data_IF_103015378157
#
_entry.id   IF_103015378157
#
_cell.length_a   1.000
_cell.length_b   1.000
_cell.length_c   1.000
_cell.angle_alpha   90.00
_cell.angle_beta   90.00
_cell.angle_gamma   90.00
#
_symmetry.space_group_name_H-M   'P 1'
#
loop_
_entity.id
_entity.type
_entity.pdbx_description
1 polymer ?
#
# COMPACT_ATOMS: atom_id res chain seq x y z
N UNK A 1 -2.93 -9.39 38.94
CA UNK A 1 -2.21 -7.83 38.42
C UNK A 1 -2.40 -8.20 36.95
N UNK A 2 -2.62 -7.57 36.02
CA UNK A 2 -2.77 -7.61 34.45
C UNK A 2 -0.84 -7.37 34.30
N UNK A 3 -0.97 -8.58 33.35
CA UNK A 3 1.00 -8.88 32.98
C UNK A 3 0.95 -7.59 32.15
N UNK A 4 2.50 -7.03 32.16
CA UNK A 4 2.97 -5.70 31.24
C UNK A 4 2.83 -6.52 29.93
N UNK A 5 2.53 -5.47 29.56
CA UNK A 5 2.88 -6.17 27.76
C UNK A 5 3.36 -4.66 27.01
N UNK A 6 3.59 -4.78 25.90
CA UNK A 6 4.17 -4.03 24.32
C UNK A 6 3.22 -4.21 23.64
N UNK A 7 2.36 -3.29 23.30
CA UNK A 7 1.23 -2.98 22.47
C UNK A 7 1.95 -2.01 21.58
N UNK A 8 1.73 -2.90 19.95
CA UNK A 8 2.54 -2.46 18.73
C UNK A 8 1.31 -2.67 17.57
N UNK A 9 0.31 -1.20 17.53
CA UNK A 9 0.17 -0.99 16.26
C UNK A 9 0.54 -0.25 15.28
N UNK A 10 0.31 -0.51 13.78
CA UNK A 10 0.41 0.14 12.86
C UNK A 10 -0.64 0.21 11.79
N UNK A 11 -0.66 1.08 10.58
CA UNK A 11 -1.15 1.70 9.97
C UNK A 11 -0.51 1.72 8.54
N UNK A 12 -1.19 1.91 7.20
CA UNK A 12 -0.15 2.18 5.83
C UNK A 12 -1.09 2.27 5.14
N UNK A 13 -0.78 3.89 4.31
CA UNK A 13 -1.66 4.55 3.33
C UNK A 13 -0.48 4.05 1.99
N UNK A 14 -1.19 4.12 0.81
CA UNK A 14 -0.31 4.39 -0.61
C UNK A 14 -0.77 6.28 -0.85
N UNK A 15 0.24 6.66 -0.99
CA UNK A 15 0.07 8.04 -1.91
C UNK A 15 0.79 8.34 -3.09
N UNK A 16 0.35 8.69 -3.88
CA UNK A 16 0.48 8.70 -5.54
C UNK A 16 0.31 10.36 -5.73
N UNK A 17 1.24 10.98 -6.08
CA UNK A 17 1.70 12.51 -6.04
C UNK A 17 0.67 13.44 -5.08
N UNK A 18 0.98 13.19 -4.06
CA UNK A 18 0.44 14.42 -2.92
C UNK A 18 -1.42 13.52 -2.58
N UNK A 19 -1.83 12.78 -3.19
CA UNK A 19 -3.04 11.89 -2.89
C UNK A 19 -2.78 10.94 -2.57
N UNK A 20 -3.96 10.32 -1.67
CA UNK A 20 -3.95 8.83 -0.77
C UNK A 20 -4.78 8.60 -1.84
N UNK A 21 -4.40 7.46 -2.15
CA UNK A 21 -4.86 6.32 -3.11
C UNK A 21 -5.57 4.75 -2.09
N UNK A 22 -6.87 5.06 -1.83
CA UNK A 22 -7.82 4.09 -1.47
C UNK A 22 -7.35 2.61 -2.22
N UNK A 23 -8.33 1.62 -1.79
CA UNK A 23 -8.47 0.32 -2.44
C UNK A 23 -9.28 1.26 -3.82
N UNK A 24 -8.80 0.82 -4.68
CA UNK A 24 -9.70 1.14 -6.24
C UNK A 24 -11.32 0.55 -6.13
N UNK A 25 -12.29 1.75 -6.17
CA UNK A 25 -13.92 1.23 -5.97
C UNK A 25 -14.60 0.71 -7.41
N UNK A 26 -13.62 0.59 -8.42
CA UNK A 26 -14.25 0.03 -9.66
C UNK A 26 -13.46 -0.22 -10.25
N UNK A 27 -13.27 -0.75 -11.77
CA UNK A 27 -12.35 -1.36 -12.58
C UNK A 27 -11.96 0.03 -13.24
N UNK A 28 -12.22 1.01 -13.89
CA UNK A 28 -12.22 2.41 -14.06
C UNK A 28 -10.94 2.97 -13.51
N UNK A 29 -11.00 2.89 -11.58
CA UNK A 29 -10.48 3.62 -10.81
C UNK A 29 -8.94 2.53 -10.67
N UNK A 30 -9.50 1.42 -11.02
CA UNK A 30 -7.92 0.40 -11.14
C UNK A 30 -7.39 0.45 -12.31
N UNK A 31 -7.53 0.68 -13.75
CA UNK A 31 -6.98 1.16 -14.97
C UNK A 31 -5.78 2.32 -14.55
N UNK A 32 -6.73 3.61 -14.08
CA UNK A 32 -6.65 4.74 -13.59
C UNK A 32 -5.25 4.72 -12.96
N UNK A 33 -5.27 3.84 -11.76
CA UNK A 33 -4.30 4.04 -10.72
C UNK A 33 -3.01 3.13 -11.33
N UNK A 34 -3.33 2.23 -12.19
CA UNK A 34 -2.23 1.20 -12.93
C UNK A 34 -1.72 2.03 -13.28
N UNK A 35 -2.47 2.65 -14.52
CA UNK A 35 -1.49 3.24 -15.45
C UNK A 35 -0.55 4.68 -15.12
N UNK A 36 -1.33 5.31 -13.64
CA UNK A 36 -0.50 6.68 -13.38
C UNK A 36 0.84 5.86 -12.87
N UNK A 37 1.06 4.63 -11.70
CA UNK A 37 1.96 4.53 -11.45
C UNK A 37 3.57 5.19 -12.52
N UNK A 38 3.12 4.60 -13.54
CA UNK A 38 4.58 4.19 -14.44
C UNK A 38 4.59 6.39 -14.83
N UNK A 39 4.45 7.04 -14.27
CA UNK A 39 3.77 8.72 -14.04
C UNK A 39 4.98 9.43 -13.04
N UNK A 40 3.82 8.67 -11.38
CA UNK A 40 4.89 8.57 -10.96
C UNK A 40 4.75 7.84 -9.99
N UNK A 41 5.65 7.48 -8.96
CA UNK A 41 5.82 6.65 -7.74
C UNK A 41 4.80 6.47 -7.11
N UNK A 42 4.20 4.80 -6.89
CA UNK A 42 3.26 4.91 -5.27
C UNK A 42 4.95 4.90 -4.58
N UNK A 43 4.16 5.69 -3.55
CA UNK A 43 4.77 5.70 -2.00
C UNK A 43 3.72 4.93 -0.84
N UNK A 44 4.42 3.98 0.16
CA UNK A 44 3.73 3.59 1.11
C UNK A 44 4.48 4.46 2.22
N UNK A 45 3.63 5.01 2.88
CA UNK A 45 3.71 5.81 4.53
C UNK A 45 3.67 4.81 5.42
N UNK A 46 3.91 4.24 6.16
CA UNK A 46 3.90 3.47 7.32
C UNK A 46 3.94 3.98 8.69
N UNK A 47 3.00 3.85 9.41
CA UNK A 47 3.48 4.48 11.18
C UNK A 47 3.49 3.05 12.00
N UNK A 48 3.85 3.15 12.83
CA UNK A 48 4.42 2.24 13.66
C UNK A 48 4.04 3.27 15.60
N UNK A 49 3.66 2.80 15.99
CA UNK A 49 3.19 2.78 17.31
C UNK A 49 3.51 1.72 18.60
N UNK A 50 4.23 2.07 19.18
CA UNK A 50 4.43 1.30 20.19
C UNK A 50 4.30 1.56 21.84
N UNK A 51 3.07 0.75 22.58
CA UNK A 51 2.27 1.23 23.68
C UNK A 51 3.20 0.39 24.48
N UNK A 52 3.52 0.68 26.06
CA UNK A 52 3.72 0.05 27.28
C UNK A 52 2.37 -0.42 28.07
N UNK A 53 1.73 -1.22 28.35
CA UNK A 53 0.26 -1.26 28.51
C UNK A 53 0.45 -0.92 30.15
N UNK A 54 1.71 -1.28 30.70
CA UNK A 54 1.80 -0.67 32.18
C UNK A 54 2.08 0.92 32.63
N UNK A 55 2.29 1.44 31.35
CA UNK A 55 3.28 2.48 31.96
C UNK A 55 2.39 3.79 31.59
N UNK A 56 1.73 3.16 30.04
CA UNK A 56 1.32 4.37 28.87
C UNK A 56 2.00 4.67 28.13
N UNK A 57 3.19 4.93 28.24
CA UNK A 57 4.32 5.31 27.53
C UNK A 57 4.28 4.97 25.97
N UNK A 58 4.74 5.94 25.29
CA UNK A 58 4.45 5.67 23.49
C UNK A 58 5.39 5.99 22.84
N UNK A 59 6.71 4.93 21.97
CA UNK A 59 6.84 5.72 21.36
C UNK A 59 6.28 5.09 19.62
N UNK A 60 6.78 6.27 18.54
CA UNK A 60 6.00 5.97 17.54
C UNK A 60 7.66 6.43 16.36
N UNK A 61 6.86 5.91 15.53
CA UNK A 61 7.78 5.69 14.06
C UNK A 61 7.27 5.75 12.49
N UNK A 62 7.64 6.39 11.75
CA UNK A 62 7.00 6.63 10.56
C UNK A 62 8.25 6.17 9.30
N UNK A 63 8.01 5.10 8.51
CA UNK A 63 9.06 5.05 7.03
C UNK A 63 7.88 5.38 5.89
N UNK A 64 8.59 6.20 5.07
CA UNK A 64 8.54 5.98 3.56
C UNK A 64 9.22 4.92 2.74
N UNK A 65 8.18 4.83 1.28
CA UNK A 65 8.76 3.99 0.81
C UNK A 65 8.35 3.75 -0.50
N UNK A 66 9.12 4.20 -1.39
CA UNK A 66 8.46 4.60 -2.97
C UNK A 66 8.93 3.35 -4.07
N UNK A 67 7.93 3.18 -4.50
CA UNK A 67 8.18 1.48 -5.89
C UNK A 67 7.19 3.01 -7.11
N UNK A 68 8.55 2.69 -7.85
CA UNK A 68 8.73 3.12 -9.31
C UNK A 68 8.52 1.86 -9.91
N UNK A 69 7.51 2.05 -11.49
CA UNK A 69 6.80 1.21 -12.40
C UNK A 69 7.15 2.05 -13.19
N UNK A 70 7.96 0.62 -13.80
CA UNK A 70 8.00 0.65 -15.56
C UNK A 70 6.37 1.09 -16.50
N UNK A 71 5.65 1.07 -17.18
CA UNK A 71 4.73 1.03 -17.91
C UNK A 71 3.96 -0.29 -17.62
N UNK A 72 3.20 -0.65 -16.69
CA UNK A 72 2.35 -1.55 -17.04
C UNK A 72 1.65 -2.37 -18.06
N UNK A 73 1.84 -3.44 -18.71
CA UNK A 73 0.66 -3.33 -19.75
C UNK A 73 -0.80 -3.77 -19.38
N UNK A 74 -1.52 -3.15 -20.56
CA UNK A 74 -2.88 -3.44 -20.10
C UNK A 74 -3.21 -4.95 -20.25
N UNK A 75 -2.84 -5.75 -20.77
CA UNK A 75 -3.04 -7.52 -20.83
C UNK A 75 -2.64 -7.21 -19.18
N UNK A 76 -1.66 -7.29 -18.66
CA UNK A 76 -1.29 -7.55 -16.95
C UNK A 76 -2.72 -6.79 -16.15
N UNK A 77 -2.87 -5.65 -16.77
CA UNK A 77 -3.67 -4.91 -16.19
C UNK A 77 -5.50 -5.61 -16.22
N UNK A 78 -5.76 -6.26 -17.10
CA UNK A 78 -6.92 -6.61 -17.20
C UNK A 78 -6.88 -8.12 -16.61
N UNK A 79 -5.72 -9.07 -16.26
CA UNK A 79 -5.87 -9.71 -15.90
C UNK A 79 -6.16 -9.77 -14.46
N UNK A 80 -5.39 -8.93 -13.54
CA UNK A 80 -5.54 -8.50 -12.17
C UNK A 80 -6.55 -7.96 -12.17
N UNK A 81 -7.38 -7.39 -12.48
CA UNK A 81 -9.16 -6.65 -12.51
C UNK A 81 -9.71 -8.09 -12.44
N UNK A 82 -9.69 -8.85 -13.63
CA UNK A 82 -10.73 -10.02 -13.07
C UNK A 82 -10.46 -11.18 -12.15
N UNK A 83 -8.92 -11.11 -11.76
CA UNK A 83 -8.63 -11.63 -10.67
C UNK A 83 -9.28 -10.77 -9.06
N UNK A 84 -9.59 -9.35 -9.13
CA UNK A 84 -10.15 -8.52 -8.56
C UNK A 84 -9.21 -8.74 -7.32
N UNK A 85 -8.04 -9.24 -6.82
CA UNK A 85 -7.68 -8.93 -5.74
C UNK A 85 -7.02 -7.54 -5.60
N UNK A 86 -6.43 -6.67 -6.39
CA UNK A 86 -6.81 -5.18 -6.58
C UNK A 86 -7.59 -4.60 -5.78
N UNK A 87 -8.81 -4.77 -5.98
CA UNK A 87 -9.99 -4.12 -5.52
C UNK A 87 -9.97 -4.41 -3.38
N UNK A 88 -9.47 -5.48 -3.27
CA UNK A 88 -9.00 -5.07 -1.89
C UNK A 88 -7.66 -4.62 -1.19
N UNK A 89 -6.24 -3.92 -2.23
CA UNK A 89 -5.23 -3.80 -1.74
C UNK A 89 -5.52 -2.06 -2.02
N UNK A 90 -5.01 -1.32 -1.05
CA UNK A 90 -4.64 0.21 -1.09
C UNK A 90 -3.97 0.68 -2.06
N UNK A 91 -4.09 1.31 -2.93
CA UNK A 91 -3.41 1.87 -4.07
C UNK A 91 -3.19 0.85 -5.85
N UNK A 92 -3.98 -0.22 -5.28
CA UNK A 92 -4.31 -1.57 -6.20
C UNK A 92 -3.47 -2.46 -6.80
N UNK A 93 -2.18 -2.09 -5.84
CA UNK A 93 -0.96 -3.42 -6.61
C UNK A 93 -1.02 -4.27 -4.88
N UNK A 94 0.14 -4.95 -5.28
CA UNK A 94 0.72 -5.55 -4.25
C UNK A 94 2.51 -6.44 -4.70
N UNK A 95 3.02 -5.90 -4.29
CA UNK A 95 4.73 -5.71 -4.35
C UNK A 95 5.29 -6.99 -4.27
N UNK A 96 4.42 -8.02 -3.81
CA UNK A 96 4.88 -9.34 -3.46
C UNK A 96 4.16 -10.09 -4.95
N UNK A 97 3.64 -10.10 -5.15
CA UNK A 97 2.75 -10.38 -6.19
C UNK A 97 4.12 -10.45 -7.91
N UNK A 98 4.30 -11.72 -8.24
CA UNK A 98 4.78 -11.90 -8.99
C UNK A 98 4.70 -11.51 -10.05
N UNK A 99 3.72 -11.25 -10.66
CA UNK A 99 3.45 -10.66 -11.82
C UNK A 99 3.96 -9.16 -11.93
N UNK A 100 4.12 -8.03 -11.24
CA UNK A 100 4.50 -7.07 -11.02
C UNK A 100 6.09 -6.97 -11.67
N UNK A 101 6.96 -8.13 -10.65
CA UNK A 101 7.95 -7.88 -11.15
C UNK A 101 8.68 -7.62 -12.39
N UNK A 102 8.39 -7.67 -13.54
CA UNK A 102 8.54 -7.20 -14.83
C UNK A 102 8.10 -5.42 -14.62
N UNK A 103 7.17 -5.08 -14.13
CA UNK A 103 7.38 -3.56 -14.07
C UNK A 103 7.93 -3.08 -12.64
N UNK A 104 8.59 -3.29 -11.81
CA UNK A 104 9.24 -2.83 -10.64
C UNK A 104 10.70 -3.03 -10.93
#
# INVERSE_FOLDING_TARGET
MKESSLLIISDRVVVWNGAIREKPANETEAREFLRGYAVHPAETVSAVVVTDTRTNERCEGIDHAKVWFYPIPDTLTEELIKEGRIFTTAGGFLIEDPKFKPCI
#
